data_IF_095880353860
#
_entry.id   IF_095880353860
#
_cell.length_a   1.000
_cell.length_b   1.000
_cell.length_c   1.000
_cell.angle_alpha   90.00
_cell.angle_beta   90.00
_cell.angle_gamma   90.00
#
_symmetry.space_group_name_H-M   'P 1'
#
loop_
_entity.id
_entity.type
_entity.pdbx_description
1 polymer ?
#
# COMPACT_ATOMS: atom_id res chain seq x y z
N UNK A 1 16.25 10.71 0.33
CA UNK A 1 14.82 9.51 0.77
C UNK A 1 14.48 8.73 -0.54
N UNK A 2 13.85 7.43 -0.38
CA UNK A 2 13.57 6.57 -1.41
C UNK A 2 12.14 6.94 -1.69
N UNK A 3 11.62 7.18 -2.08
CA UNK A 3 10.18 7.10 -3.10
C UNK A 3 9.50 5.70 -3.66
N UNK A 4 8.14 5.59 -3.31
CA UNK A 4 7.35 4.19 -4.06
C UNK A 4 6.20 5.64 -4.72
N UNK A 5 6.58 4.83 -6.30
CA UNK A 5 4.88 5.37 -7.64
C UNK A 5 4.15 5.15 -7.33
N UNK A 6 2.88 5.50 -7.62
CA UNK A 6 2.19 5.01 -7.58
C UNK A 6 1.37 5.66 -9.20
N UNK A 7 0.64 5.11 -9.68
CA UNK A 7 -0.07 5.45 -11.04
C UNK A 7 -1.75 4.84 -11.51
N UNK A 8 -2.22 5.79 -11.84
CA UNK A 8 -3.57 4.96 -11.99
C UNK A 8 -4.50 5.95 -13.32
N UNK A 9 -5.44 6.08 -13.88
CA UNK A 9 -5.86 6.26 -15.02
C UNK A 9 -7.59 6.35 -14.44
N UNK A 10 -8.08 7.59 -14.86
CA UNK A 10 -9.99 7.28 -14.53
C UNK A 10 -10.30 8.19 -15.42
N UNK A 11 -11.69 7.56 -15.35
CA UNK A 11 -12.53 8.71 -16.46
C UNK A 11 -13.79 8.86 -15.46
N UNK A 12 -14.37 10.56 -15.65
CA UNK A 12 -15.33 11.11 -15.33
C UNK A 12 -15.52 11.96 -16.00
N UNK A 13 -17.60 12.01 -15.86
CA UNK A 13 -18.03 13.09 -16.25
C UNK A 13 -17.66 14.48 -16.55
N UNK A 14 -17.12 14.85 -15.06
CA UNK A 14 -15.83 16.42 -15.45
C UNK A 14 -14.57 15.26 -14.97
N UNK A 15 -13.75 16.54 -14.79
CA UNK A 15 -12.12 16.54 -14.28
C UNK A 15 -12.09 16.41 -12.95
N UNK A 16 -12.79 16.75 -12.00
CA UNK A 16 -12.60 16.55 -10.77
C UNK A 16 -12.82 15.30 -10.30
N UNK A 17 -13.70 14.75 -10.79
CA UNK A 17 -14.35 13.29 -10.48
C UNK A 17 -13.64 12.10 -11.06
N UNK A 18 -12.96 12.58 -12.19
CA UNK A 18 -12.25 11.79 -12.65
C UNK A 18 -10.67 11.64 -12.30
N UNK A 19 -9.96 13.03 -11.74
CA UNK A 19 -9.02 13.49 -10.90
C UNK A 19 -9.22 12.54 -9.88
N UNK A 20 -9.97 12.69 -9.03
CA UNK A 20 -10.23 12.40 -7.25
C UNK A 20 -10.16 10.70 -7.34
N UNK A 21 -10.98 10.06 -8.59
CA UNK A 21 -10.85 8.35 -8.50
C UNK A 21 -9.64 8.27 -8.79
N UNK A 22 -8.95 8.81 -9.85
CA UNK A 22 -7.65 8.38 -10.36
C UNK A 22 -6.59 8.34 -9.19
N UNK A 23 -7.14 9.62 -8.55
CA UNK A 23 -6.12 9.47 -6.93
C UNK A 23 -6.09 8.77 -6.15
N UNK A 24 -7.44 7.94 -6.19
CA UNK A 24 -7.74 7.30 -5.06
C UNK A 24 -7.30 5.40 -5.10
N UNK A 25 -7.14 5.60 -6.93
CA UNK A 25 -6.64 4.07 -7.61
C UNK A 25 -5.01 4.32 -7.17
N UNK A 26 -4.77 5.18 -7.40
CA UNK A 26 -3.30 5.14 -7.29
C UNK A 26 -2.34 5.11 -6.56
N UNK A 27 -3.51 5.20 -4.82
CA UNK A 27 -3.16 5.26 -3.51
C UNK A 27 -3.02 3.57 -3.56
N UNK A 28 -4.48 3.16 -3.97
CA UNK A 28 -4.54 1.24 -3.76
C UNK A 28 -3.58 0.89 -4.43
N UNK A 29 -2.95 1.35 -5.44
CA UNK A 29 -1.62 0.85 -5.75
C UNK A 29 -0.51 1.23 -5.44
N UNK A 30 -0.23 2.24 -4.24
CA UNK A 30 0.87 2.57 -3.69
C UNK A 30 0.76 1.58 -2.55
N UNK A 31 -0.81 1.07 -1.69
CA UNK A 31 -0.60 -0.16 -1.03
C UNK A 31 -0.55 -1.62 -1.45
N UNK A 32 -1.03 -1.32 -2.61
CA UNK A 32 -0.43 -2.92 -3.46
C UNK A 32 1.10 -3.44 -2.87
N UNK A 33 1.82 -2.18 -3.67
CA UNK A 33 3.32 -2.44 -3.56
C UNK A 33 3.98 -2.65 -2.22
N UNK A 34 3.46 -2.07 -1.46
CA UNK A 34 3.69 -2.04 -0.10
C UNK A 34 3.08 -3.76 0.77
N UNK A 35 2.27 -4.08 0.19
CA UNK A 35 1.65 -5.55 0.19
C UNK A 35 3.03 -6.39 -0.22
N UNK A 36 3.52 -6.39 -1.47
CA UNK A 36 4.48 -7.15 -2.21
C UNK A 36 5.63 -6.80 -1.75
N UNK A 37 6.20 -6.01 -0.89
CA UNK A 37 7.34 -5.86 -0.40
C UNK A 37 7.46 -6.58 1.05
N UNK A 38 6.65 -6.29 1.69
CA UNK A 38 5.99 -7.24 3.11
C UNK A 38 6.12 -8.57 2.78
N UNK A 39 5.43 -9.10 1.77
CA UNK A 39 5.17 -10.21 1.46
C UNK A 39 6.58 -11.03 1.08
N UNK A 40 7.43 -10.02 0.08
CA UNK A 40 9.26 -10.35 0.09
C UNK A 40 9.95 -10.83 1.39
N UNK A 41 9.26 -9.70 2.11
CA UNK A 41 10.04 -9.86 3.39
C UNK A 41 10.24 -11.06 4.22
N UNK A 42 9.00 -11.37 4.16
CA UNK A 42 8.05 -12.32 5.21
C UNK A 42 8.65 -13.76 4.24
N UNK A 43 8.63 -14.00 3.24
CA UNK A 43 9.63 -15.23 2.36
C UNK A 43 11.04 -14.99 2.71
N UNK A 44 11.58 -13.99 2.72
CA UNK A 44 13.16 -14.25 3.10
C UNK A 44 13.45 -14.42 4.24
N UNK A 45 12.54 -13.86 5.57
CA UNK A 45 12.44 -14.14 6.81
C UNK A 45 12.28 -15.72 6.89
N UNK A 46 11.60 -16.10 6.56
CA UNK A 46 11.13 -17.59 6.17
C UNK A 46 12.69 -19.04 5.98
N UNK A 47 12.91 -18.31 5.07
CA UNK A 47 14.18 -18.81 4.44
C UNK A 47 15.27 -18.89 4.80
N UNK A 48 15.32 -17.51 5.51
CA UNK A 48 16.19 -17.25 7.15
C UNK A 48 16.44 -18.10 8.77
N UNK A 49 14.67 -18.77 8.13
CA UNK A 49 14.34 -19.72 9.57
C UNK A 49 14.33 -19.03 10.93
N UNK A 50 14.14 -17.43 10.57
CA UNK A 50 13.61 -16.62 11.80
C UNK A 50 11.99 -16.74 11.91
N UNK A 51 11.53 -16.85 10.93
CA UNK A 51 9.86 -17.20 11.55
C UNK A 51 9.56 -18.73 10.65
N UNK A 52 8.51 -19.12 11.33
CA UNK A 52 7.80 -20.44 11.23
C UNK A 52 6.73 -20.63 10.03
N UNK A 53 6.53 -21.33 9.06
CA UNK A 53 5.32 -20.93 7.69
C UNK A 53 4.41 -20.55 8.32
N UNK A 54 3.83 -20.49 10.16
CA UNK A 54 2.56 -20.51 9.90
C UNK A 54 2.51 -19.10 10.96
N UNK A 55 3.52 -18.42 11.35
CA UNK A 55 3.72 -16.99 11.26
C UNK A 55 3.63 -16.20 10.37
N UNK A 56 4.42 -16.95 9.27
CA UNK A 56 4.77 -16.23 8.26
C UNK A 56 3.16 -16.48 7.38
N UNK A 57 2.64 -17.38 7.46
CA UNK A 57 1.00 -17.24 6.69
C UNK A 57 0.45 -16.27 7.66
N UNK A 58 0.21 -16.15 9.01
CA UNK A 58 -0.23 -14.74 9.79
C UNK A 58 -0.28 -13.50 9.24
N UNK A 59 1.05 -13.44 9.19
CA UNK A 59 1.92 -11.71 9.00
C UNK A 59 1.23 -11.79 7.63
N UNK A 60 1.27 -12.14 6.37
CA UNK A 60 0.90 -12.32 4.99
C UNK A 60 -0.82 -12.29 5.04
N UNK A 61 -1.34 -13.26 5.72
CA UNK A 61 -2.84 -13.08 5.82
C UNK A 61 -3.57 -11.32 6.26
N UNK A 62 -2.81 -10.81 7.47
CA UNK A 62 -2.68 -9.73 8.32
C UNK A 62 -2.62 -8.43 6.95
N UNK A 63 -1.46 -8.36 6.25
CA UNK A 63 -1.22 -7.60 5.29
C UNK A 63 -2.14 -7.62 4.21
N UNK A 64 -2.50 -8.91 3.58
CA UNK A 64 -3.29 -8.92 2.40
C UNK A 64 -5.03 -8.19 2.79
N UNK A 65 -5.05 -8.77 4.29
CA UNK A 65 -6.26 -7.93 4.84
C UNK A 65 -6.55 -6.86 4.73
N UNK A 66 -5.39 -6.61 5.40
CA UNK A 66 -5.04 -4.70 5.56
C UNK A 66 -4.80 -3.65 4.17
N UNK A 67 -5.02 -4.03 2.99
CA UNK A 67 -5.16 -2.92 1.88
C UNK A 67 -5.52 -1.87 1.98
N UNK A 68 -7.07 -1.85 2.01
CA UNK A 68 -7.89 -1.03 2.21
C UNK A 68 -7.39 0.44 3.58
N UNK A 69 -6.87 -0.39 4.67
CA UNK A 69 -6.43 0.38 5.52
C UNK A 69 -5.31 1.43 4.66
N UNK A 70 -4.27 0.48 4.77
CA UNK A 70 -3.03 1.02 4.37
C UNK A 70 -3.50 1.95 3.26
N UNK A 71 -4.03 2.11 2.29
CA UNK A 71 -4.78 3.13 1.23
C UNK A 71 -5.36 3.78 2.09
N UNK A 72 -6.11 4.01 3.20
CA UNK A 72 -6.40 4.92 3.66
C UNK A 72 -5.57 5.77 4.72
N UNK A 73 -4.60 5.17 5.32
CA UNK A 73 -2.76 5.55 6.30
C UNK A 73 -2.11 6.34 4.77
N UNK A 74 -2.22 6.28 3.79
CA UNK A 74 -1.26 7.04 3.11
C UNK A 74 -1.93 8.29 2.99
N UNK A 75 -1.17 9.42 3.34
CA UNK A 75 -1.23 11.22 3.83
C UNK A 75 -0.98 11.92 2.17
N UNK A 76 -0.03 12.24 3.06
CA UNK A 76 0.49 13.57 1.37
C UNK A 76 1.36 12.90 0.59
N UNK A 77 0.91 12.59 -0.76
CA UNK A 77 1.66 12.69 -1.45
C UNK A 77 2.11 13.55 -2.23
N UNK A 78 3.42 13.37 -2.94
CA UNK A 78 3.79 14.42 -3.75
C UNK A 78 3.31 14.22 -5.40
N UNK A 79 2.43 14.99 -5.92
CA UNK A 79 2.32 14.79 -7.32
C UNK A 79 3.55 14.59 -8.35
N UNK A 80 3.54 13.50 -9.16
CA UNK A 80 4.70 13.69 -10.53
C UNK A 80 4.23 13.58 -11.75
N UNK A 81 3.06 13.51 -11.79
CA UNK A 81 2.75 13.75 -13.46
C UNK A 81 1.03 13.95 -13.39
N UNK A 82 0.96 14.56 -13.77
CA UNK A 82 -0.82 14.61 -14.08
C UNK A 82 -1.34 14.71 -15.57
N UNK A 83 -1.70 14.02 -16.62
CA UNK A 83 -1.96 14.19 -18.07
C UNK A 83 -3.79 14.24 -18.08
N UNK A 84 -4.27 14.77 -18.83
CA UNK A 84 -5.89 14.48 -19.02
C UNK A 84 -6.25 15.01 -20.50
N UNK A 85 -7.46 14.22 -20.79
CA UNK A 85 -8.32 14.81 -22.50
C UNK A 85 -9.74 14.75 -22.05
N UNK A 86 -9.98 15.24 -23.04
CA UNK A 86 -11.98 15.12 -23.17
C UNK A 86 -11.48 13.95 -24.59
N UNK A 87 -12.63 13.22 -23.99
CA UNK A 87 -13.04 11.84 -24.82
C UNK A 87 -14.59 12.80 -25.70
N UNK A 88 -14.50 11.83 -26.68
CA UNK A 88 -15.46 12.34 -27.51
C UNK A 88 -16.72 12.40 -27.18
N UNK A 89 -17.59 11.54 -25.91
CA UNK A 89 -18.55 11.77 -25.06
C UNK A 89 -18.02 13.00 -24.23
N UNK A 90 -17.45 13.44 -23.97
CA UNK A 90 -17.14 14.36 -23.49
C UNK A 90 -16.98 14.87 -22.05
N UNK A 91 -16.81 13.08 -21.83
CA UNK A 91 -16.26 12.65 -20.24
C UNK A 91 -14.82 12.92 -20.17
N UNK A 92 -14.43 13.18 -19.10
CA UNK A 92 -12.76 13.19 -19.11
C UNK A 92 -11.87 12.22 -18.52
N UNK A 93 -10.65 11.80 -19.00
CA UNK A 93 -9.69 10.89 -18.69
C UNK A 93 -8.57 11.37 -18.48
N UNK A 94 -8.19 11.05 -17.18
CA UNK A 94 -7.52 11.71 -16.53
C UNK A 94 -6.30 10.46 -15.58
N UNK A 95 -5.20 10.79 -16.05
CA UNK A 95 -4.05 9.98 -16.00
C UNK A 95 -2.92 10.92 -14.62
N UNK A 96 -2.57 10.12 -13.57
CA UNK A 96 -1.86 10.50 -12.15
C UNK A 96 -1.03 9.37 -12.15
N UNK A 97 0.32 10.47 -11.76
CA UNK A 97 1.07 9.53 -11.00
C UNK A 97 1.88 10.24 -9.80
N UNK A 98 1.75 9.38 -8.50
CA UNK A 98 2.11 10.14 -7.49
C UNK A 98 3.33 9.07 -6.72
N UNK A 99 3.88 10.24 -5.50
CA UNK A 99 5.05 9.47 -5.31
C UNK A 99 4.60 9.80 -3.30
N UNK A 100 5.45 8.74 -3.02
CA UNK A 100 4.94 8.78 -1.28
C UNK A 100 6.31 8.23 -0.61
N UNK A 101 6.81 8.55 0.47
CA UNK A 101 7.83 8.27 1.11
C UNK A 101 8.05 7.15 1.92
N UNK A 102 8.75 6.01 0.98
CA UNK A 102 9.10 4.29 1.74
C UNK A 102 9.27 4.01 2.83
N UNK A 103 9.69 5.34 3.83
CA UNK A 103 9.73 5.02 5.24
C UNK A 103 8.62 5.27 5.71
N UNK A 104 7.39 6.04 5.31
CA UNK A 104 6.35 6.38 5.67
C UNK A 104 5.10 5.51 5.63
N UNK A 105 5.14 4.60 4.29
CA UNK A 105 4.86 3.07 4.02
C UNK A 105 5.18 2.38 4.54
N UNK A 106 6.21 1.70 5.16
CA UNK A 106 6.71 0.77 5.71
C UNK A 106 6.10 1.18 7.36
N UNK A 107 6.40 2.09 7.92
CA UNK A 107 5.57 2.39 9.33
C UNK A 107 4.57 1.93 9.29
N UNK A 108 3.34 2.67 7.90
CA UNK A 108 2.11 2.72 8.54
C UNK A 108 1.46 1.17 8.42
N UNK A 109 2.13 0.05 7.26
CA UNK A 109 2.34 -1.09 7.13
C UNK A 109 2.79 -1.99 8.16
N UNK A 110 3.92 -1.33 9.09
CA UNK A 110 4.02 -1.91 10.24
C UNK A 110 3.26 -1.94 11.31
N UNK A 111 2.67 -0.59 11.50
CA UNK A 111 1.31 -0.32 12.40
C UNK A 111 0.03 -1.01 12.14
N UNK A 112 -0.34 -0.99 11.10
CA UNK A 112 -1.80 -1.57 10.48
C UNK A 112 -1.21 -3.42 10.93
N UNK A 113 -0.44 -4.05 10.04
CA UNK A 113 -0.46 -5.47 10.79
C UNK A 113 -0.10 -5.71 12.34
N UNK A 114 0.68 -5.13 13.06
CA UNK A 114 0.67 -5.08 14.44
C UNK A 114 -0.24 -4.84 14.78
N UNK A 115 -1.43 -3.95 14.73
CA UNK A 115 -2.75 -3.73 15.01
C UNK A 115 -3.05 -4.61 14.74
N UNK A 116 -3.55 -5.58 13.48
CA UNK A 116 -4.51 -6.43 13.15
C UNK A 116 -3.95 -7.98 14.06
N UNK A 117 -2.75 -8.40 14.20
CA UNK A 117 -2.47 -9.32 14.85
C UNK A 117 -2.87 -9.24 16.33
N UNK A 118 -2.77 -8.37 16.83
CA UNK A 118 -3.45 -7.57 18.26
C UNK A 118 -4.23 -8.08 18.73
N UNK A 119 -5.63 -7.79 17.56
CA UNK A 119 -6.67 -8.03 17.63
C UNK A 119 -6.89 -9.57 17.34
N UNK A 120 -6.08 -9.97 17.15
CA UNK A 120 -6.49 -11.45 16.56
C UNK A 120 -6.05 -12.55 18.25
N UNK A 121 -4.90 -11.46 19.17
CA UNK A 121 -4.23 -12.19 19.99
C UNK A 121 -3.36 -12.90 19.86
N UNK A 122 -3.32 -12.93 18.54
CA UNK A 122 -1.65 -13.46 18.14
C UNK A 122 -0.54 -12.65 18.33
N UNK A 123 0.67 -13.63 19.66
CA UNK A 123 1.53 -12.45 20.66
C UNK A 123 2.90 -12.01 19.46
N UNK A 124 2.86 -12.75 18.66
CA UNK A 124 3.71 -12.35 17.05
C UNK A 124 3.57 -10.85 16.62
N UNK A 125 3.08 -10.32 16.98
CA UNK A 125 2.97 -8.99 17.28
C UNK A 125 4.08 -8.01 18.24
N UNK A 126 4.34 -8.60 19.09
CA UNK A 126 5.54 -8.46 20.47
C UNK A 126 6.86 -8.04 19.75
N UNK A 127 7.29 -9.20 19.10
CA UNK A 127 8.58 -9.45 17.99
C UNK A 127 8.28 -9.22 16.68
N UNK A 128 7.17 -8.81 15.96
CA UNK A 128 7.07 -8.80 15.02
C UNK A 128 8.32 -7.86 13.75
N UNK A 129 8.89 -7.02 14.82
CA UNK A 129 9.62 -5.75 14.37
C UNK A 129 11.18 -6.47 14.65
N UNK A 130 11.67 -7.03 15.23
CA UNK A 130 12.64 -7.60 15.83
C UNK A 130 12.69 -8.82 14.55
N UNK A 131 12.02 -9.86 14.10
CA UNK A 131 11.77 -10.86 13.64
C UNK A 131 11.96 -10.65 11.96
N UNK A 132 10.96 -10.03 11.64
CA UNK A 132 11.49 -9.36 9.96
C UNK A 132 11.97 -7.98 9.41
N UNK A 133 12.76 -7.34 10.65
CA UNK A 133 14.19 -6.26 10.47
C UNK A 133 13.84 -5.27 9.65
N UNK A 134 11.76 -4.80 9.85
CA UNK A 134 12.37 -4.03 8.94
C UNK A 134 12.10 -2.35 10.09
#
# INVERSE_FOLDING_TARGET
PKYIMGEAMSIGENYDAAKMQALELAKQNLAGQIQTEVTALVENTVANKQLSQEQAASVTQSIMASKNLISQSIGRTIPVMEVYRTLFNKNKEVLVRIAYNSNMAKEAAKKIVREDLEKKGDKLHKDLDKLLGW
#
